data_IF_407355777471
#
_entry.id   IF_407355777471
#
_cell.length_a   1.000
_cell.length_b   1.000
_cell.length_c   1.000
_cell.angle_alpha   90.00
_cell.angle_beta   90.00
_cell.angle_gamma   90.00
#
_symmetry.space_group_name_H-M   'P 1'
#
loop_
_entity.id
_entity.type
_entity.pdbx_description
1 polymer ?
#
# COMPACT_ATOMS: atom_id res chain seq x y z
N UNK A 1 1.41 -20.29 -17.22
CA UNK A 1 1.37 -19.50 -18.57
C UNK A 1 2.99 -18.34 -18.66
N UNK A 2 3.65 -18.51 -18.08
CA UNK A 2 4.87 -17.90 -18.81
C UNK A 2 5.73 -19.20 -19.44
N UNK A 3 5.16 -19.89 -19.36
CA UNK A 3 5.90 -21.10 -19.93
C UNK A 3 5.39 -21.49 -21.31
N UNK A 4 4.01 -20.66 -21.80
CA UNK A 4 3.52 -20.97 -23.24
C UNK A 4 3.98 -19.59 -24.28
N UNK A 5 3.92 -20.57 -25.51
CA UNK A 5 4.15 -19.92 -26.50
C UNK A 5 3.75 -18.82 -26.39
N UNK A 6 3.41 -17.30 -27.68
CA UNK A 6 2.80 -16.50 -28.16
C UNK A 6 1.80 -16.85 -28.80
N UNK A 7 1.47 -17.73 -29.96
CA UNK A 7 0.44 -18.74 -30.00
C UNK A 7 -0.14 -19.03 -29.45
N UNK A 8 0.10 -20.41 -28.42
CA UNK A 8 -0.51 -20.98 -27.47
C UNK A 8 -1.10 -20.02 -26.33
N UNK A 9 -0.63 -18.60 -25.93
CA UNK A 9 -0.89 -18.18 -25.35
C UNK A 9 -2.27 -17.51 -26.05
N UNK A 10 -2.36 -16.93 -27.16
CA UNK A 10 -3.47 -16.72 -27.77
C UNK A 10 -4.46 -17.66 -28.03
N UNK A 11 -4.51 -18.75 -28.07
CA UNK A 11 -5.63 -19.69 -28.42
C UNK A 11 -5.94 -20.62 -27.62
N UNK A 12 -4.93 -20.89 -26.30
CA UNK A 12 -5.39 -21.62 -25.08
C UNK A 12 -5.74 -20.76 -23.97
N UNK A 13 -6.03 -19.42 -24.01
CA UNK A 13 -6.14 -18.42 -22.79
C UNK A 13 -6.90 -17.66 -23.73
N UNK A 14 -6.32 -16.76 -24.42
CA UNK A 14 -7.81 -15.44 -24.89
C UNK A 14 -8.95 -16.19 -25.95
N UNK A 15 -8.86 -17.06 -26.59
CA UNK A 15 -9.71 -18.16 -27.25
C UNK A 15 -10.74 -18.80 -26.35
N UNK A 16 -9.95 -19.70 -26.43
CA UNK A 16 -10.54 -21.27 -25.95
C UNK A 16 -11.16 -20.87 -23.99
N UNK A 17 -10.09 -20.41 -23.47
CA UNK A 17 -10.04 -20.16 -21.91
C UNK A 17 -11.27 -18.84 -21.39
N UNK A 18 -10.76 -17.99 -22.27
CA UNK A 18 -11.71 -16.59 -21.68
C UNK A 18 -12.72 -16.19 -22.64
N UNK A 19 -12.80 -16.94 -24.18
CA UNK A 19 -13.42 -16.30 -25.33
C UNK A 19 -13.48 -14.48 -25.21
N UNK A 20 -12.51 -14.32 -25.12
CA UNK A 20 -12.02 -13.03 -25.23
C UNK A 20 -12.70 -12.12 -26.89
N UNK A 21 -13.88 -11.66 -26.43
CA UNK A 21 -14.17 -10.79 -27.25
C UNK A 21 -13.27 -9.07 -27.70
N UNK A 22 -12.55 -8.74 -26.38
CA UNK A 22 -12.15 -7.62 -26.74
C UNK A 22 -10.88 -7.51 -25.83
N UNK A 23 -9.75 -7.33 -26.39
CA UNK A 23 -8.26 -7.16 -25.56
C UNK A 23 -7.75 -5.69 -25.39
N UNK A 24 -7.43 -4.87 -24.76
CA UNK A 24 -6.65 -3.45 -24.54
C UNK A 24 -5.46 -4.03 -23.58
N UNK A 25 -4.40 -3.25 -24.66
CA UNK A 25 -2.82 -3.54 -24.57
C UNK A 25 -2.43 -2.61 -23.90
N UNK A 26 -0.94 -2.32 -23.53
CA UNK A 26 -0.14 -1.12 -23.33
C UNK A 26 0.52 -1.07 -24.50
N UNK A 27 1.36 0.38 -24.78
CA UNK A 27 1.64 0.33 -25.81
C UNK A 27 3.45 -0.70 -26.35
N UNK A 28 4.01 -1.26 -24.99
CA UNK A 28 4.72 -1.94 -24.91
C UNK A 28 4.37 -3.18 -24.32
N UNK A 29 3.67 -3.62 -24.74
CA UNK A 29 2.99 -5.44 -23.92
C UNK A 29 3.63 -5.85 -24.95
N UNK A 30 3.86 -6.97 -24.11
CA UNK A 30 4.68 -8.04 -24.87
C UNK A 30 4.54 -9.28 -24.12
N UNK A 31 4.41 -10.42 -24.43
CA UNK A 31 3.62 -11.76 -23.99
C UNK A 31 3.80 -12.85 -24.41
N UNK A 32 3.85 -14.12 -24.01
CA UNK A 32 4.54 -15.50 -24.16
C UNK A 32 5.36 -15.48 -23.84
N UNK A 33 5.74 -16.87 -24.01
CA UNK A 33 7.49 -17.47 -23.56
C UNK A 33 8.50 -16.63 -24.28
N UNK A 34 9.70 -15.62 -23.20
CA UNK A 34 10.83 -15.06 -23.64
C UNK A 34 10.13 -13.75 -24.35
N UNK A 35 8.63 -13.48 -24.03
CA UNK A 35 8.11 -12.42 -24.58
C UNK A 35 7.89 -11.77 -26.24
N UNK A 36 7.95 -13.22 -26.68
CA UNK A 36 7.85 -13.14 -28.10
C UNK A 36 7.29 -12.60 -28.83
N UNK A 37 5.53 -12.19 -28.48
CA UNK A 37 4.84 -12.17 -28.73
C UNK A 37 4.44 -10.16 -28.54
N UNK A 38 3.55 -9.57 -29.99
CA UNK A 38 3.98 -8.30 -29.49
C UNK A 38 2.34 -7.96 -30.11
N UNK A 39 2.42 -6.82 -30.21
CA UNK A 39 0.60 -6.10 -30.60
C UNK A 39 0.08 -6.77 -31.94
N UNK A 40 1.33 -6.70 -32.98
CA UNK A 40 1.06 -6.69 -34.38
C UNK A 40 0.55 -8.51 -34.20
N UNK A 41 1.35 -9.29 -33.27
CA UNK A 41 1.10 -10.57 -33.56
C UNK A 41 -0.99 -10.75 -32.87
N UNK A 42 -0.78 -10.17 -31.84
CA UNK A 42 -1.96 -10.38 -31.01
C UNK A 42 -3.42 -9.19 -31.87
N UNK A 43 -3.19 -8.42 -32.70
CA UNK A 43 -3.74 -7.61 -33.88
C UNK A 43 -3.96 -8.59 -34.88
N UNK A 44 -3.48 -9.85 -35.28
CA UNK A 44 -3.33 -10.76 -36.88
C UNK A 44 -4.26 -11.66 -36.41
N UNK A 45 -4.39 -12.13 -34.57
CA UNK A 45 -4.66 -13.15 -34.34
C UNK A 45 -6.31 -12.86 -34.03
N UNK A 46 -6.73 -11.37 -33.43
CA UNK A 46 -8.09 -10.98 -33.35
C UNK A 46 -8.64 -10.98 -34.22
N UNK A 47 -8.26 -10.66 -35.75
CA UNK A 47 -8.80 -10.56 -37.03
C UNK A 47 -9.04 -11.87 -37.62
N UNK A 48 -8.55 -12.69 -36.66
CA UNK A 48 -8.33 -14.69 -37.47
C UNK A 48 -9.33 -15.17 -36.63
N UNK A 49 -9.52 -14.82 -35.25
CA UNK A 49 -10.11 -15.39 -34.15
C UNK A 49 -11.49 -14.48 -33.97
N UNK A 50 -12.14 -13.50 -34.35
CA UNK A 50 -13.47 -12.81 -34.46
C UNK A 50 -13.27 -11.71 -33.17
N UNK A 51 -11.44 -11.28 -32.21
CA UNK A 51 -11.71 -10.69 -31.21
C UNK A 51 -10.83 -9.47 -31.77
N UNK A 52 -11.67 -8.19 -31.01
CA UNK A 52 -10.71 -6.68 -31.35
C UNK A 52 -9.92 -6.54 -30.38
N UNK A 53 -8.55 -5.72 -31.18
CA UNK A 53 -7.66 -5.30 -30.03
C UNK A 53 -7.17 -4.11 -30.00
N UNK A 54 -7.33 -3.17 -29.04
CA UNK A 54 -6.99 -2.05 -28.98
C UNK A 54 -5.67 -1.83 -28.02
N UNK A 55 -4.30 -0.68 -28.18
CA UNK A 55 -3.97 -0.19 -27.61
C UNK A 55 -4.03 0.85 -26.90
N UNK A 56 -3.66 0.90 -25.87
CA UNK A 56 -3.73 1.98 -24.90
C UNK A 56 -2.78 2.76 -25.20
N UNK A 57 -2.33 4.19 -24.83
CA UNK A 57 -1.62 5.18 -25.46
C UNK A 57 -0.92 4.90 -23.87
N UNK A 58 0.30 5.57 -23.82
CA UNK A 58 1.20 5.49 -22.70
C UNK A 58 0.63 6.90 -22.22
N UNK A 59 0.59 7.12 -21.00
CA UNK A 59 -0.27 8.10 -20.24
C UNK A 59 0.96 8.73 -19.80
N UNK A 60 1.24 9.85 -20.18
CA UNK A 60 2.60 11.21 -19.19
C UNK A 60 2.02 12.06 -18.83
N UNK A 61 2.70 12.17 -17.35
CA UNK A 61 2.26 13.63 -16.46
C UNK A 61 4.10 14.65 -16.67
N UNK A 62 3.62 15.79 -16.87
CA UNK A 62 5.08 16.58 -16.89
C UNK A 62 5.69 16.31 -17.97
N UNK A 63 5.75 15.33 -18.90
CA UNK A 63 6.59 15.04 -19.96
C UNK A 63 7.12 13.30 -19.59
N UNK A 64 6.98 12.73 -18.33
CA UNK A 64 7.30 11.73 -17.74
C UNK A 64 6.37 10.43 -17.85
N UNK A 65 6.81 9.16 -18.21
CA UNK A 65 5.87 8.25 -18.28
C UNK A 65 5.62 7.95 -17.23
N UNK A 66 4.13 7.64 -17.32
CA UNK A 66 3.44 7.16 -15.97
C UNK A 66 3.69 5.23 -15.89
N UNK A 67 4.15 4.67 -15.27
CA UNK A 67 4.98 3.16 -15.40
C UNK A 67 4.54 2.89 -14.06
N UNK A 68 4.51 1.16 -14.30
CA UNK A 68 4.53 0.49 -12.55
C UNK A 68 5.89 0.33 -12.58
N UNK A 69 7.00 0.95 -13.15
CA UNK A 69 8.54 0.75 -12.35
C UNK A 69 8.59 2.15 -12.08
N UNK A 70 8.24 3.52 -12.42
CA UNK A 70 8.41 4.70 -11.77
C UNK A 70 7.25 4.26 -10.48
N UNK A 71 6.20 4.48 -10.39
CA UNK A 71 5.91 4.37 -9.56
C UNK A 71 6.32 3.02 -8.03
N UNK A 72 6.94 2.09 -8.30
CA UNK A 72 8.20 1.41 -7.92
C UNK A 72 9.60 2.04 -6.87
N UNK A 73 9.58 2.95 -8.18
CA UNK A 73 11.31 3.11 -7.94
C UNK A 73 10.38 4.36 -6.53
N UNK A 74 9.90 5.16 -6.85
CA UNK A 74 9.20 6.09 -6.13
C UNK A 74 9.39 5.76 -4.76
N UNK A 75 7.92 4.40 -4.73
CA UNK A 75 7.91 3.97 -3.29
C UNK A 75 9.50 3.29 -2.90
N UNK A 76 10.09 2.48 -3.73
CA UNK A 76 11.49 2.15 -2.86
C UNK A 76 12.21 3.50 -2.43
N UNK A 77 12.23 4.66 -2.92
CA UNK A 77 13.13 5.48 -2.33
C UNK A 77 11.92 6.16 -1.48
N UNK A 78 10.77 6.17 -1.07
CA UNK A 78 10.16 6.72 0.18
C UNK A 78 9.65 7.82 -0.28
N UNK A 79 9.35 8.24 -1.66
CA UNK A 79 8.65 9.44 -2.33
C UNK A 79 7.04 9.17 -2.35
N UNK A 80 6.29 9.32 -1.47
CA UNK A 80 5.16 9.36 -1.37
C UNK A 80 4.50 10.18 -2.42
N UNK A 81 4.56 11.14 -1.70
CA UNK A 81 4.37 12.58 -2.98
C UNK A 81 4.59 12.13 -4.96
N UNK A 82 5.68 11.86 -5.15
CA UNK A 82 5.82 11.31 -6.64
C UNK A 82 5.50 9.85 -6.48
N UNK A 83 4.80 8.88 -5.72
CA UNK A 83 4.15 8.14 -6.12
C UNK A 83 2.32 8.67 -6.46
N UNK A 84 2.02 9.41 -5.46
CA UNK A 84 0.69 9.79 -5.49
C UNK A 84 0.51 10.51 -6.71
N UNK A 85 1.57 11.54 -7.10
CA UNK A 85 1.48 11.83 -8.55
C UNK A 85 1.49 10.91 -9.76
N UNK A 86 2.47 10.04 -9.58
CA UNK A 86 2.29 9.23 -10.57
C UNK A 86 1.13 7.89 -10.89
N UNK A 87 0.48 8.19 -9.54
CA UNK A 87 -1.04 6.82 -9.28
C UNK A 87 -2.43 8.20 -9.82
N UNK A 88 -2.08 9.31 -9.64
CA UNK A 88 -3.48 10.18 -9.25
C UNK A 88 -3.77 10.14 -7.91
N UNK A 89 -3.33 9.02 -6.53
CA UNK A 89 -4.12 9.33 -5.95
C UNK A 89 -2.65 8.50 -4.70
N UNK A 90 -3.20 8.83 -3.14
CA UNK A 90 -2.09 8.45 -2.32
C UNK A 90 -2.32 6.67 -2.62
N UNK A 91 -0.48 5.83 -2.51
CA UNK A 91 -0.37 5.10 -2.60
C UNK A 91 -1.42 4.19 -1.00
N UNK A 92 -1.88 3.35 -1.42
CA UNK A 92 -2.90 2.21 -0.16
C UNK A 92 -2.84 1.38 0.19
N UNK A 93 -2.93 0.58 0.65
CA UNK A 93 -2.83 -0.77 1.38
C UNK A 93 -4.15 -1.41 1.61
N UNK A 94 -4.83 -2.26 1.23
CA UNK A 94 -6.62 -2.77 1.62
C UNK A 94 -6.32 -3.86 2.43
N UNK A 95 -6.92 -4.90 3.29
CA UNK A 95 -6.84 -5.80 3.50
C UNK A 95 -7.90 -6.17 5.15
N UNK A 96 -7.52 -7.05 5.39
CA UNK A 96 -8.30 -7.62 7.40
C UNK A 96 -8.00 -7.06 8.06
N UNK A 97 -8.04 -7.03 8.71
CA UNK A 97 -7.70 -6.34 10.42
C UNK A 97 -7.83 -7.91 11.14
N UNK A 98 -6.35 -8.24 11.08
CA UNK A 98 -6.17 -9.98 11.98
C UNK A 98 -5.55 -9.31 13.45
N UNK A 99 -5.54 -10.54 13.67
CA UNK A 99 -4.97 -10.45 15.39
C UNK A 99 -3.49 -10.87 15.27
N UNK A 100 -2.40 -9.81 15.69
CA UNK A 100 -1.01 -10.18 15.92
C UNK A 100 -1.47 -10.53 17.03
N UNK A 101 0.46 -10.31 17.38
CA UNK A 101 1.16 -10.95 18.90
C UNK A 101 0.64 -9.87 19.95
N UNK A 102 0.09 -8.72 19.95
CA UNK A 102 -0.67 -7.91 21.14
C UNK A 102 0.38 -7.77 21.76
N UNK A 103 1.70 -7.19 21.59
CA UNK A 103 3.12 -6.36 22.06
C UNK A 103 2.40 -5.89 22.42
N UNK A 104 2.20 -4.57 21.00
CA UNK A 104 1.84 -2.92 21.55
C UNK A 104 1.11 -2.75 23.27
N UNK A 105 0.29 -3.70 22.78
CA UNK A 105 -0.94 -3.23 24.21
C UNK A 105 -0.29 -3.72 25.48
N UNK A 106 0.93 -3.81 25.41
CA UNK A 106 1.47 -4.47 26.70
C UNK A 106 2.80 -3.18 26.92
N UNK A 107 3.26 -2.58 26.26
CA UNK A 107 4.51 -1.37 25.86
C UNK A 107 4.03 -0.28 26.66
N UNK A 108 2.53 0.27 26.03
CA UNK A 108 1.98 1.42 26.69
C UNK A 108 1.81 1.11 28.47
N UNK A 109 1.67 0.16 28.95
CA UNK A 109 1.07 -0.33 30.14
C UNK A 109 2.10 0.08 31.25
N UNK A 110 3.63 -0.05 30.91
CA UNK A 110 4.58 0.24 31.74
C UNK A 110 4.95 1.93 32.09
N UNK A 111 4.60 2.80 31.01
CA UNK A 111 5.05 3.85 31.95
C UNK A 111 4.10 4.77 32.29
N UNK A 112 4.43 4.79 33.41
CA UNK A 112 3.47 5.93 34.45
C UNK A 112 3.28 7.16 33.53
N UNK A 113 2.24 7.39 33.85
CA UNK A 113 1.55 8.77 33.35
C UNK A 113 1.50 9.43 32.18
N UNK A 114 1.47 9.18 30.99
CA UNK A 114 1.41 9.71 29.51
C UNK A 114 0.31 9.83 28.70
N UNK A 115 -0.20 10.39 28.11
CA UNK A 115 -1.50 9.77 26.99
C UNK A 115 -1.64 8.71 26.27
N UNK A 116 -0.88 7.71 26.47
CA UNK A 116 -0.99 6.39 26.31
C UNK A 116 -1.13 5.15 27.47
N UNK A 117 -1.72 5.68 28.33
CA UNK A 117 -2.64 4.31 29.23
C UNK A 117 -3.01 3.07 28.98
N UNK A 118 -3.10 2.98 27.66
CA UNK A 118 -4.22 1.70 26.91
C UNK A 118 -2.88 1.18 25.96
N UNK A 119 -1.60 1.69 25.99
CA UNK A 119 -0.77 0.90 24.91
C UNK A 119 -1.30 1.63 23.72
N UNK A 120 0.05 0.84 22.54
CA UNK A 120 0.36 1.51 21.53
C UNK A 120 -0.94 0.15 20.36
N UNK A 121 -2.64 0.53 20.33
CA UNK A 121 -3.21 -0.72 19.42
C UNK A 121 -2.77 -0.46 18.20
N UNK A 122 -2.41 -1.89 17.63
CA UNK A 122 -1.77 -2.15 16.49
C UNK A 122 -2.99 -2.67 15.81
N UNK A 123 -3.29 -2.60 14.51
CA UNK A 123 -3.96 -3.41 13.79
C UNK A 123 -3.25 -3.56 12.46
N UNK A 124 -3.34 -5.28 12.53
CA UNK A 124 -1.98 -5.58 11.77
C UNK A 124 -3.30 -6.04 10.55
N UNK A 125 -2.36 -6.10 8.79
CA UNK A 125 -3.25 -5.89 8.18
C UNK A 125 -2.42 -7.56 7.53
N UNK A 126 -3.16 -8.04 7.30
CA UNK A 126 -2.59 -9.45 6.33
C UNK A 126 -2.90 -9.42 4.41
N UNK A 127 -1.45 -9.20 3.77
CA UNK A 127 -2.02 -9.55 2.74
C UNK A 127 -1.62 -10.62 1.94
N UNK A 128 -1.73 -10.92 0.14
CA UNK A 128 -0.70 -11.62 -0.04
C UNK A 128 0.51 -11.61 -1.05
N UNK A 129 1.03 -10.58 -0.66
CA UNK A 129 2.33 -10.08 -1.53
C UNK A 129 3.40 -10.57 -0.64
N UNK A 130 4.33 -10.81 -1.44
CA UNK A 130 5.25 -11.98 -0.97
C UNK A 130 6.50 -10.19 -0.59
N UNK A 131 6.70 -9.52 -1.27
CA UNK A 131 7.36 -7.80 -1.52
C UNK A 131 6.46 -7.27 -1.45
N UNK A 132 6.55 -5.80 -0.85
CA UNK A 132 6.61 -4.43 -0.91
C UNK A 132 7.45 -3.63 -1.20
N UNK A 133 7.04 -2.59 -2.65
CA UNK A 133 7.58 -1.88 -3.12
C UNK A 133 8.17 -0.79 -1.94
N UNK A 134 7.08 -0.17 -1.36
CA UNK A 134 7.58 0.23 0.40
C UNK A 134 8.38 -0.31 1.19
N UNK A 135 8.99 0.03 1.73
CA UNK A 135 9.33 -0.16 3.63
C UNK A 135 9.57 0.63 4.52
N UNK A 136 9.27 0.51 5.77
CA UNK A 136 9.85 1.61 6.95
C UNK A 136 8.38 2.09 7.49
N UNK A 137 8.69 3.67 8.61
CA UNK A 137 7.85 3.91 8.81
C UNK A 137 6.85 4.92 8.15
N UNK A 138 5.63 5.39 8.33
CA UNK A 138 4.64 6.15 7.63
C UNK A 138 3.69 6.58 8.56
N UNK A 139 3.71 8.22 8.34
CA UNK A 139 2.59 8.60 8.33
C UNK A 139 1.43 8.48 7.89
N UNK A 140 0.27 8.18 7.66
CA UNK A 140 -1.22 7.05 7.21
C UNK A 140 -2.25 7.85 7.65
N UNK A 141 -3.21 7.80 6.43
CA UNK A 141 -4.66 7.69 7.10
C UNK A 141 -5.14 6.09 6.93
N UNK A 142 -6.15 6.22 8.02
CA UNK A 142 -6.97 5.07 7.98
C UNK A 142 -8.26 4.85 7.66
N UNK A 143 -9.07 4.24 6.88
CA UNK A 143 -10.07 4.61 6.02
C UNK A 143 -10.87 2.83 6.68
N UNK A 144 -11.94 3.19 7.14
CA UNK A 144 -13.14 2.09 6.91
C UNK A 144 -13.32 1.80 8.86
N UNK A 145 -12.78 2.54 10.05
CA UNK A 145 -12.96 2.28 10.93
C UNK A 145 -14.16 3.76 11.37
N UNK A 146 -14.43 4.94 10.81
CA UNK A 146 -14.77 5.85 11.08
C UNK A 146 -15.44 6.42 10.17
N UNK A 147 -16.55 7.35 9.83
CA UNK A 147 -16.66 8.02 8.73
C UNK A 147 -15.81 9.14 7.70
N UNK A 148 -15.07 9.80 8.90
CA UNK A 148 -13.52 10.09 8.58
C UNK A 148 -12.54 9.27 8.78
N UNK A 149 -11.68 9.30 7.80
CA UNK A 149 -9.98 8.87 7.63
C UNK A 149 -9.55 9.32 9.31
N UNK A 150 -9.33 8.20 9.48
CA UNK A 150 -8.35 8.30 10.96
C UNK A 150 -6.46 8.95 10.92
N UNK A 151 -6.08 9.34 11.94
CA UNK A 151 -4.55 10.23 11.56
C UNK A 151 -3.83 8.42 12.04
N UNK A 152 -2.82 7.78 11.86
CA UNK A 152 -1.58 7.01 12.29
C UNK A 152 -0.72 6.91 11.93
N UNK A 153 0.24 6.01 12.08
CA UNK A 153 1.61 5.67 11.95
C UNK A 153 1.51 3.84 11.65
N UNK A 154 2.21 3.88 10.68
CA UNK A 154 2.60 2.65 9.98
C UNK A 154 3.40 2.03 10.04
N UNK A 155 3.77 0.75 10.56
CA UNK A 155 5.19 -0.18 9.78
C UNK A 155 4.90 -0.79 8.68
N UNK A 156 5.67 -0.75 7.72
CA UNK A 156 4.97 -1.69 6.54
C UNK A 156 6.61 -2.44 6.33
N UNK A 157 6.77 -3.34 6.52
CA UNK A 157 8.01 -4.66 7.13
C UNK A 157 7.48 -6.04 6.64
N UNK A 158 8.84 -6.89 6.70
CA UNK A 158 8.84 -7.94 6.32
C UNK A 158 9.57 -8.34 7.96
N UNK A 159 8.69 -9.39 8.62
CA UNK A 159 9.31 -9.89 9.66
C UNK A 159 10.39 -11.06 8.87
N UNK A 160 11.37 -11.02 9.46
CA UNK A 160 12.28 -12.33 9.72
C UNK A 160 11.65 -13.60 10.12
N UNK A 161 11.28 -15.13 9.42
CA UNK A 161 10.68 -15.65 10.00
C UNK A 161 11.46 -16.67 10.97
N UNK A 162 11.91 -16.11 12.18
CA UNK A 162 12.75 -16.79 13.12
C UNK A 162 12.15 -18.03 13.78
N UNK A 163 10.84 -18.32 13.33
CA UNK A 163 9.71 -19.40 14.15
C UNK A 163 9.28 -20.14 13.04
N UNK A 164 9.96 -21.45 12.93
CA UNK A 164 8.97 -22.05 11.62
C UNK A 164 7.55 -22.66 12.36
N UNK A 165 6.75 -21.88 12.72
CA UNK A 165 5.32 -21.98 13.00
C UNK A 165 4.84 -20.39 12.41
N UNK A 166 5.61 -19.55 12.90
CA UNK A 166 5.36 -18.65 12.12
C UNK A 166 4.66 -18.63 10.68
N UNK A 167 3.07 -18.35 11.18
CA UNK A 167 2.00 -18.59 9.68
C UNK A 167 2.09 -17.18 8.61
N UNK A 168 3.41 -16.27 9.42
CA UNK A 168 3.57 -15.21 8.48
C UNK A 168 4.80 -15.91 7.56
N UNK A 169 5.87 -16.28 7.55
CA UNK A 169 6.79 -16.97 7.11
C UNK A 169 7.25 -16.30 6.20
N UNK A 170 8.07 -14.71 6.52
CA UNK A 170 8.54 -13.90 5.78
C UNK A 170 7.79 -12.83 4.75
N UNK A 171 6.70 -12.75 4.89
CA UNK A 171 5.56 -11.99 4.35
C UNK A 171 5.48 -10.45 4.88
N UNK A 172 5.58 -9.89 3.93
CA UNK A 172 5.10 -8.42 4.35
C UNK A 172 3.83 -8.25 5.30
N UNK A 173 3.69 -7.71 6.10
CA UNK A 173 2.83 -7.10 7.19
C UNK A 173 2.94 -5.18 7.22
N UNK A 174 1.54 -4.91 7.24
CA UNK A 174 1.35 -3.75 8.12
C UNK A 174 0.65 -3.36 9.28
N UNK A 175 1.60 -2.93 10.04
CA UNK A 175 1.61 -3.06 11.69
C UNK A 175 0.72 -1.64 11.82
N UNK A 176 -0.14 -1.01 12.05
CA UNK A 176 -0.82 -0.02 11.68
C UNK A 176 -1.28 0.76 13.74
N UNK A 177 -0.89 1.53 13.73
CA UNK A 177 -1.14 2.23 15.17
C UNK A 177 -2.52 3.82 14.50
N UNK A 178 -3.38 3.89 15.01
CA UNK A 178 -4.29 5.16 14.68
C UNK A 178 -3.96 6.03 16.00
N UNK A 179 -3.69 7.07 15.45
CA UNK A 179 -3.36 8.65 16.75
C UNK A 179 -4.54 8.43 17.92
N UNK A 180 -5.67 8.69 16.81
CA UNK A 180 -7.08 8.74 18.08
C UNK A 180 -7.81 7.10 17.72
N UNK A 181 -8.16 6.38 18.49
CA UNK A 181 -8.92 5.36 18.57
C UNK A 181 -10.55 5.90 18.75
N UNK A 182 -11.49 5.12 17.78
CA UNK A 182 -12.69 5.66 18.03
C UNK A 182 -13.23 4.87 19.21
N UNK A 183 -14.01 5.49 19.95
CA UNK A 183 -14.80 5.10 21.63
C UNK A 183 -15.60 4.16 21.67
N UNK A 184 -16.26 4.29 20.22
CA UNK A 184 -17.63 3.12 19.88
C UNK A 184 -17.05 2.04 19.56
N UNK A 185 -15.33 1.54 19.04
CA UNK A 185 -14.85 0.78 18.27
C UNK A 185 -14.92 -0.37 19.96
N UNK A 186 -14.73 -0.03 20.74
CA UNK A 186 -14.12 -0.85 22.08
C UNK A 186 -12.77 -1.39 22.02
N UNK A 187 -12.21 -1.86 22.37
CA UNK A 187 -10.78 -2.89 22.23
C UNK A 187 -10.78 -4.03 20.91
N UNK A 188 -12.31 -4.55 20.63
CA UNK A 188 -12.08 -5.45 19.35
C UNK A 188 -12.41 -5.58 18.34
N UNK A 189 -13.15 -4.35 18.36
CA UNK A 189 -14.17 -3.31 17.06
C UNK A 189 -13.79 -3.54 15.54
N UNK A 190 -12.72 -3.54 15.90
CA UNK A 190 -11.84 -3.33 14.30
C UNK A 190 -11.42 -4.47 13.68
N UNK A 191 -11.38 -5.87 14.48
CA UNK A 191 -10.90 -7.13 14.23
C UNK A 191 -12.06 -7.46 13.08
N UNK A 192 -11.44 -8.30 12.23
CA UNK A 192 -12.27 -9.18 10.80
C UNK A 192 -12.57 -7.79 9.58
N UNK A 193 -13.04 -6.50 9.73
CA UNK A 193 -13.08 -5.43 9.25
C UNK A 193 -11.99 -5.64 8.53
N UNK A 194 -12.18 -4.56 6.69
CA UNK A 194 -11.60 -4.40 6.12
C UNK A 194 -11.39 -2.95 6.22
N UNK A 195 -10.06 -2.52 6.60
CA UNK A 195 -9.47 -1.81 6.38
C UNK A 195 -8.73 -1.04 4.90
N UNK A 196 -8.27 0.14 4.52
CA UNK A 196 -7.86 0.65 3.89
C UNK A 196 -6.84 1.96 4.66
N UNK A 197 -5.06 1.98 4.53
CA UNK A 197 -4.38 2.78 4.94
C UNK A 197 -3.72 3.06 4.06
N UNK A 198 -3.59 4.47 3.74
CA UNK A 198 -3.07 5.48 2.73
C UNK A 198 -1.86 5.48 3.33
N UNK A 199 -0.56 5.44 2.41
CA UNK A 199 0.61 5.69 3.11
C UNK A 199 0.91 7.18 2.46
N UNK A 200 1.24 8.40 3.25
CA UNK A 200 0.93 9.50 2.94
C UNK A 200 2.52 10.65 3.17
N UNK A 201 3.70 10.00 3.69
CA UNK A 201 4.70 10.45 4.28
C UNK A 201 5.07 9.10 4.88
N UNK A 202 7.09 9.00 4.26
CA UNK A 202 7.66 8.01 5.40
C UNK A 202 8.43 8.79 6.08
N UNK A 203 8.34 8.82 7.52
CA UNK A 203 9.45 9.18 8.29
C UNK A 203 10.47 8.73 8.60
N UNK A 204 10.76 7.68 8.62
CA UNK A 204 11.92 6.85 8.48
C UNK A 204 11.68 5.33 7.90
N UNK A 205 13.55 4.75 7.46
CA UNK A 205 13.40 3.21 7.66
C UNK A 205 13.29 2.33 8.91
N UNK A 206 13.12 1.11 8.67
CA UNK A 206 12.66 0.36 10.06
C UNK A 206 14.28 0.83 10.51
N UNK A 207 14.02 0.92 12.28
CA UNK A 207 14.70 0.86 13.19
C UNK A 207 14.81 -0.66 14.03
N UNK A 208 16.22 -1.03 14.65
CA UNK A 208 16.31 -1.93 15.34
C UNK A 208 15.94 -1.69 17.08
N UNK A 209 15.78 -1.83 17.96
CA UNK A 209 15.65 -1.47 19.36
C UNK A 209 16.06 -2.61 20.00
N UNK A 210 17.20 -2.12 21.11
CA UNK A 210 17.35 -3.61 22.05
C UNK A 210 17.51 -3.47 23.37
N UNK A 211 15.80 -2.77 23.42
CA UNK A 211 14.98 -3.11 24.80
C UNK A 211 13.79 -2.92 24.34
N UNK A 212 12.66 -2.85 25.29
CA UNK A 212 11.35 -2.76 24.91
C UNK A 212 10.79 -1.24 25.03
N UNK A 213 11.68 -0.24 26.04
CA UNK A 213 11.62 0.65 26.54
C UNK A 213 11.99 2.23 25.47
N UNK A 214 13.18 1.23 24.89
CA UNK A 214 13.55 1.74 23.55
C UNK A 214 12.69 1.97 22.53
N UNK A 215 11.92 0.61 22.05
CA UNK A 215 11.01 0.42 21.16
C UNK A 215 9.81 1.24 21.57
N UNK A 216 9.49 1.55 23.03
CA UNK A 216 8.11 2.21 23.35
C UNK A 216 8.44 4.07 23.04
N UNK A 217 9.81 4.02 23.54
CA UNK A 217 10.16 5.22 23.09
C UNK A 217 10.14 5.85 21.39
N UNK A 218 10.68 4.74 20.68
CA UNK A 218 10.52 4.71 19.07
C UNK A 218 9.35 5.21 19.46
N UNK A 219 8.51 4.30 19.11
CA UNK A 219 7.00 4.54 18.79
C UNK A 219 6.27 5.50 18.95
N UNK A 220 6.63 6.13 20.71
CA UNK A 220 6.17 7.46 20.75
C UNK A 220 6.26 8.69 20.10
N UNK A 221 8.04 8.88 19.46
CA UNK A 221 8.43 9.40 18.40
C UNK A 221 7.72 9.00 17.41
N UNK A 222 7.52 8.14 16.80
CA UNK A 222 6.86 8.03 15.45
C UNK A 222 5.46 8.92 15.56
N UNK A 223 5.00 8.73 16.42
CA UNK A 223 3.62 9.15 16.92
C UNK A 223 3.45 10.91 17.19
N UNK A 224 4.41 11.41 17.53
CA UNK A 224 4.59 13.05 17.57
C UNK A 224 4.82 13.19 16.01
N UNK A 225 5.52 12.57 15.50
CA UNK A 225 6.78 12.89 13.77
C UNK A 225 4.96 12.65 13.09
N UNK A 226 4.28 12.27 12.94
CA UNK A 226 2.91 11.72 12.65
C UNK A 226 1.76 12.80 12.35
N UNK A 227 1.80 13.55 14.36
CA UNK A 227 0.95 14.71 14.47
C UNK A 227 1.30 15.84 14.36
N UNK A 228 3.05 15.71 13.94
CA UNK A 228 3.71 17.42 13.47
C UNK A 228 3.10 16.79 11.83
N UNK A 229 3.51 16.41 11.44
CA UNK A 229 3.08 15.75 9.68
C UNK A 229 1.83 16.31 9.36
N UNK A 230 0.67 15.65 9.97
CA UNK A 230 -0.63 15.87 9.84
C UNK A 230 -1.27 17.46 10.22
N UNK A 231 -0.56 18.20 11.36
CA UNK A 231 -0.39 19.33 11.72
C UNK A 231 -0.29 20.77 10.81
N UNK A 232 1.06 20.08 10.06
CA UNK A 232 1.15 20.81 8.84
C UNK A 232 0.63 21.07 7.65
N UNK A 233 -0.18 19.95 7.24
CA UNK A 233 -0.46 19.52 6.38
C UNK A 233 -2.28 20.41 6.44
N UNK A 234 -2.73 19.90 7.55
CA UNK A 234 -3.72 21.18 7.92
C UNK A 234 -3.99 22.52 7.67
N UNK A 235 -2.82 22.80 8.13
CA UNK A 235 -2.33 24.15 7.49
C UNK A 235 -1.86 24.73 6.36
N UNK A 236 -1.52 24.19 5.50
CA UNK A 236 -1.47 24.18 4.08
C UNK A 236 -2.77 24.04 3.32
N UNK A 237 -3.69 23.24 3.47
CA UNK A 237 -4.91 23.09 2.64
C UNK A 237 -6.12 24.41 3.64
N UNK A 238 -5.71 25.08 4.62
CA UNK A 238 -6.53 26.06 4.92
C UNK A 238 -6.14 27.62 4.40
N UNK A 239 -4.75 27.16 3.85
CA UNK A 239 -4.01 28.66 3.46
C UNK A 239 -4.30 28.59 2.15
N UNK A 240 -4.16 27.06 1.27
CA UNK A 240 -4.97 27.18 -0.13
C UNK A 240 -6.12 27.80 -0.25
N UNK A 241 -7.39 27.24 0.56
CA UNK A 241 -8.91 27.77 0.64
C UNK A 241 -9.18 28.86 0.69
N UNK A 242 -8.33 29.94 1.48
CA UNK A 242 -8.19 30.95 2.11
C UNK A 242 -8.08 31.94 0.48
N UNK A 243 -6.95 31.55 -0.04
CA UNK A 243 -6.58 31.95 -1.32
C UNK A 243 -7.53 31.57 -2.22
N UNK A 244 -8.19 30.62 -2.41
CA UNK A 244 -9.12 30.41 -3.59
C UNK A 244 -10.50 31.17 -3.24
N UNK A 245 -10.68 31.90 -1.93
CA UNK A 245 -11.77 32.34 -1.83
C UNK A 245 -11.87 33.85 -2.11
N UNK A 246 -10.58 34.22 -2.43
CA UNK A 246 -10.47 36.04 -2.19
C UNK A 246 -10.24 36.31 -3.73
N UNK A 247 -9.85 35.12 -5.21
CA UNK A 247 -10.16 35.33 -6.49
C UNK A 247 -11.46 35.18 -6.90
#
# INVERSE_FOLDING_TARGET
>A
LASLSAQDFIEQVLVRGLGARYVLVGDDFRFGRQRAGDYALLDAAGRAHGFEVARMNSYELHGERVSSTAVREALAAGDMDEAARLLGRPYSISGHVVHGRKLGRQLGRSAASGPHQDGFRTLNLRFSHWKSAASGIFAVRVHGLSPEPLPGVANLGVRPSVDPSDVNGGRVLLETHCLEWPAHLGAEGAYGKIIRVELLHKLHDELKYDSLEALTAGIARDCEEARAFFAASAHAETRRQTTRDRI
#
